data_IF_349608677156
#
_entry.id   IF_349608677156
#
_cell.length_a   1.000
_cell.length_b   1.000
_cell.length_c   1.000
_cell.angle_alpha   90.00
_cell.angle_beta   90.00
_cell.angle_gamma   90.00
#
_symmetry.space_group_name_H-M   'P 1'
#
loop_
_entity.id
_entity.type
_entity.pdbx_description
1 polymer ?
#
# COMPACT_ATOMS: atom_id res chain seq x y z
N UNK A 1 22.65 7.95 10.67
CA UNK A 1 23.26 8.28 9.68
C UNK A 1 22.11 9.23 9.23
N UNK A 2 22.46 10.12 8.77
CA UNK A 2 21.37 11.63 8.62
C UNK A 2 21.28 11.13 6.88
N UNK A 3 19.93 11.15 6.35
CA UNK A 3 19.81 11.20 4.71
C UNK A 3 19.48 11.98 4.26
N UNK A 4 20.19 12.97 4.06
CA UNK A 4 19.54 13.65 3.08
C UNK A 4 19.56 13.54 1.47
N UNK A 5 18.41 14.17 0.91
CA UNK A 5 18.29 14.69 -0.56
C UNK A 5 18.71 13.41 -1.61
N UNK A 6 19.97 13.02 -1.68
CA UNK A 6 20.53 11.36 -1.84
C UNK A 6 20.54 10.61 -0.79
N UNK A 7 19.51 10.44 -0.13
CA UNK A 7 19.53 9.35 0.96
C UNK A 7 19.73 8.13 0.58
N UNK A 8 19.05 7.04 1.75
CA UNK A 8 19.09 5.82 1.29
C UNK A 8 18.07 5.04 0.04
N UNK A 9 18.93 4.13 -0.24
CA UNK A 9 17.93 3.76 -1.55
C UNK A 9 16.78 3.05 -1.02
N UNK A 10 15.87 3.35 -1.93
CA UNK A 10 14.58 2.40 -1.66
C UNK A 10 13.88 1.47 -2.54
N UNK A 11 13.79 0.32 -2.37
CA UNK A 11 13.26 -0.65 -3.17
C UNK A 11 11.99 -0.83 -2.84
N UNK A 12 11.04 -0.14 -3.86
CA UNK A 12 9.53 -0.40 -3.79
C UNK A 12 9.33 -1.83 -4.67
N UNK A 13 8.48 -2.84 -3.66
CA UNK A 13 8.49 -4.03 -4.20
C UNK A 13 7.12 -4.11 -4.77
N UNK A 14 6.64 -4.23 -6.41
CA UNK A 14 5.65 -4.69 -6.67
C UNK A 14 5.52 -5.92 -7.65
N UNK A 15 4.27 -6.34 -7.25
CA UNK A 15 3.93 -7.90 -7.49
C UNK A 15 2.79 -7.23 -8.51
N UNK A 16 2.86 -7.78 -9.59
CA UNK A 16 1.38 -7.67 -10.97
C UNK A 16 1.63 -9.06 -11.54
N UNK A 17 0.01 -9.11 -12.02
CA UNK A 17 -0.57 -9.78 -12.80
C UNK A 17 -1.57 -9.60 -13.14
N UNK A 18 -1.83 -9.07 -14.96
CA UNK A 18 -3.25 -9.31 -15.50
C UNK A 18 -4.10 -7.77 -15.47
N UNK A 19 -3.53 -6.60 -15.18
CA UNK A 19 -3.83 -5.02 -14.34
C UNK A 19 -3.30 -4.57 -14.19
N UNK A 20 -3.28 -3.87 -15.90
CA UNK A 20 -1.97 -2.96 -16.92
C UNK A 20 -2.69 -1.72 -16.11
N UNK A 21 -4.21 -1.18 -16.34
CA UNK A 21 -4.50 -0.49 -15.14
C UNK A 21 -3.93 0.59 -13.98
N UNK A 22 -4.19 -0.31 -13.06
CA UNK A 22 -3.58 -0.03 -11.49
C UNK A 22 -2.25 -0.62 -11.12
N UNK A 23 -1.48 -1.42 -11.89
CA UNK A 23 -0.27 -1.50 -12.30
C UNK A 23 0.25 0.44 -12.82
N UNK A 24 -0.20 0.72 -13.85
CA UNK A 24 0.21 2.01 -14.55
C UNK A 24 0.07 3.16 -13.42
N UNK A 25 -1.33 3.03 -12.24
CA UNK A 25 -1.70 3.80 -11.21
C UNK A 25 -0.49 3.60 -10.18
N UNK A 26 0.14 2.38 -9.80
CA UNK A 26 1.14 2.66 -8.87
C UNK A 26 2.54 2.98 -9.56
N UNK A 27 2.78 2.89 -10.54
CA UNK A 27 3.69 3.26 -11.26
C UNK A 27 3.55 4.78 -11.42
N UNK A 28 2.83 5.35 -11.67
CA UNK A 28 2.58 6.78 -11.27
C UNK A 28 2.68 7.81 -9.91
N UNK A 29 2.51 6.89 -9.26
CA UNK A 29 2.89 7.37 -7.53
C UNK A 29 4.14 6.96 -7.39
N UNK A 30 4.61 5.84 -7.93
CA UNK A 30 6.55 5.52 -8.13
C UNK A 30 6.99 7.14 -8.66
N UNK A 31 7.02 7.55 -9.97
CA UNK A 31 7.14 8.35 -10.18
C UNK A 31 7.20 10.08 -9.66
N UNK A 32 5.88 10.19 -8.79
CA UNK A 32 5.64 11.30 -8.07
C UNK A 32 6.40 10.63 -6.62
N UNK A 33 7.15 9.86 -6.55
CA UNK A 33 7.24 10.10 -4.52
C UNK A 33 8.93 11.39 -4.56
N UNK A 34 8.80 12.27 -3.39
CA UNK A 34 9.55 12.86 -3.42
C UNK A 34 11.06 12.21 -2.79
N UNK A 35 11.03 11.08 -2.30
CA UNK A 35 12.46 10.64 -2.13
C UNK A 35 12.92 10.04 -3.69
N UNK A 36 13.62 10.62 -3.83
CA UNK A 36 14.88 10.69 -5.17
C UNK A 36 15.41 9.43 -5.46
N UNK A 37 16.06 8.97 -4.41
CA UNK A 37 17.05 7.81 -4.43
C UNK A 37 15.96 6.18 -4.15
N UNK A 38 15.32 6.12 -5.20
CA UNK A 38 14.56 5.18 -4.97
C UNK A 38 14.59 4.02 -6.53
N UNK A 39 14.05 3.05 -6.57
CA UNK A 39 14.00 2.02 -7.45
C UNK A 39 12.48 1.30 -7.33
N UNK A 40 12.07 0.89 -8.16
CA UNK A 40 10.96 0.25 -8.72
C UNK A 40 11.31 -1.36 -8.89
N UNK A 41 11.01 -2.13 -8.25
CA UNK A 41 11.22 -3.59 -9.11
C UNK A 41 9.74 -4.50 -8.41
N UNK A 42 9.53 -4.97 -10.03
CA UNK A 42 8.24 -5.58 -10.35
C UNK A 42 8.52 -6.82 -11.13
N UNK A 43 7.98 -7.97 -10.06
CA UNK A 43 7.97 -9.03 -10.76
C UNK A 43 6.68 -9.39 -11.32
N UNK A 44 6.38 -9.52 -12.48
CA UNK A 44 5.16 -10.24 -13.02
C UNK A 44 5.07 -11.44 -13.41
N UNK A 45 3.88 -12.10 -12.73
CA UNK A 45 3.32 -13.20 -13.33
C UNK A 45 2.31 -13.88 -14.44
N UNK A 46 1.94 -12.27 -15.20
CA UNK A 46 1.29 -12.22 -15.98
C UNK A 46 0.99 -12.53 -17.24
N UNK A 47 0.45 -12.44 -18.11
CA UNK A 47 0.19 -12.78 -19.41
C UNK A 47 0.68 -11.16 -20.41
N UNK A 48 -0.24 -10.41 -19.79
CA UNK A 48 -0.12 -9.27 -20.66
C UNK A 48 0.90 -7.92 -20.47
N UNK A 49 1.79 -7.48 -21.96
CA UNK A 49 2.47 -6.85 -21.53
C UNK A 49 2.53 -5.39 -20.79
N UNK A 50 3.27 -5.16 -19.87
CA UNK A 50 4.00 -4.23 -19.05
C UNK A 50 4.89 -3.09 -18.94
N UNK A 51 5.76 -3.54 -20.29
CA UNK A 51 7.37 -2.85 -20.85
C UNK A 51 6.67 -1.07 -21.01
N UNK A 52 5.29 -0.99 -22.02
CA UNK A 52 5.36 0.62 -21.67
C UNK A 52 5.21 1.67 -20.94
N UNK A 53 4.73 0.84 -19.55
CA UNK A 53 4.71 1.26 -18.11
C UNK A 53 5.96 2.10 -17.51
N UNK A 54 6.99 1.53 -18.29
CA UNK A 54 8.24 1.41 -17.61
C UNK A 54 9.23 1.94 -18.48
N UNK A 55 8.92 2.45 -19.20
CA UNK A 55 9.45 3.89 -20.70
C UNK A 55 9.98 4.80 -19.87
N UNK A 56 9.21 5.91 -19.12
CA UNK A 56 9.59 7.23 -17.96
C UNK A 56 10.31 6.64 -16.75
N UNK A 57 10.68 5.27 -16.58
CA UNK A 57 12.09 5.21 -15.29
C UNK A 57 13.60 4.64 -15.59
N UNK A 58 14.13 5.49 -15.81
CA UNK A 58 15.28 5.52 -15.68
C UNK A 58 16.20 4.23 -15.35
N UNK A 59 16.48 3.34 -16.58
CA UNK A 59 17.14 1.56 -15.97
C UNK A 59 17.70 1.70 -15.08
N UNK A 60 18.64 2.60 -14.04
CA UNK A 60 19.09 2.36 -13.06
C UNK A 60 18.13 2.58 -11.79
N UNK A 61 17.15 2.68 -11.88
CA UNK A 61 15.74 2.62 -11.01
C UNK A 61 14.63 1.81 -11.61
N UNK A 62 14.87 1.02 -12.34
CA UNK A 62 13.73 -0.16 -12.86
C UNK A 62 14.36 -1.39 -12.66
N UNK A 63 14.01 -2.65 -12.12
CA UNK A 63 14.19 -3.45 -12.05
C UNK A 63 12.78 -4.31 -12.80
N UNK A 64 12.98 -5.13 -13.56
CA UNK A 64 11.39 -6.20 -14.38
C UNK A 64 11.52 -7.65 -14.72
N UNK A 65 11.51 -8.04 -13.95
CA UNK A 65 11.40 -9.99 -14.16
C UNK A 65 9.49 -10.27 -14.45
N UNK A 66 9.66 -11.05 -15.79
CA UNK A 66 8.32 -11.60 -15.81
C UNK A 66 8.91 -13.15 -15.52
N UNK A 67 7.83 -14.06 -14.35
CA UNK A 67 8.11 -15.16 -14.56
C UNK A 67 6.89 -15.63 -14.81
N UNK A 68 7.30 -17.14 -15.05
CA UNK A 68 5.87 -18.13 -15.10
C UNK A 68 5.05 -18.06 -13.93
N UNK A 69 3.57 -18.28 -14.76
CA UNK A 69 2.73 -18.43 -13.78
C UNK A 69 2.47 -20.41 -13.61
N UNK A 70 2.79 -20.85 -12.36
CA UNK A 70 2.58 -21.80 -11.87
C UNK A 70 1.55 -22.28 -10.56
N UNK A 71 1.38 -22.74 -10.38
CA UNK A 71 -0.29 -23.30 -9.26
C UNK A 71 0.75 -23.60 -8.47
N UNK A 72 2.12 -23.50 -8.08
CA UNK A 72 3.26 -23.67 -6.89
C UNK A 72 3.74 -22.32 -6.47
N UNK A 73 3.72 -21.54 -6.98
CA UNK A 73 3.98 -20.24 -6.79
C UNK A 73 2.90 -19.46 -6.24
N UNK A 74 3.39 -18.79 -5.10
CA UNK A 74 2.61 -18.49 -3.99
C UNK A 74 3.21 -16.64 -4.49
N UNK A 75 1.31 -15.78 -3.61
CA UNK A 75 2.05 -14.41 -3.69
C UNK A 75 3.27 -13.70 -2.71
N UNK A 76 3.33 -15.03 -1.50
CA UNK A 76 4.84 -14.90 -0.51
C UNK A 76 5.93 -14.76 -1.67
N UNK A 77 5.95 -16.11 -2.50
CA UNK A 77 7.18 -16.20 -3.01
C UNK A 77 7.74 -15.37 -4.39
N UNK A 78 6.51 -14.48 -4.59
CA UNK A 78 6.50 -13.50 -5.70
C UNK A 78 7.14 -12.02 -5.05
N UNK A 79 6.79 -12.25 -3.85
CA UNK A 79 7.52 -10.91 -2.55
C UNK A 79 8.82 -11.10 -1.96
N UNK A 80 8.67 -12.57 -2.29
CA UNK A 80 10.70 -12.98 -1.90
C UNK A 80 11.56 -12.89 -3.22
N UNK A 81 10.86 -12.92 -4.30
CA UNK A 81 11.33 -12.50 -5.48
C UNK A 81 12.14 -11.07 -5.74
N UNK A 82 11.20 -10.36 -5.29
CA UNK A 82 11.14 -8.84 -5.39
C UNK A 82 12.09 -8.42 -4.24
N UNK A 83 12.36 -8.88 -2.98
CA UNK A 83 13.30 -9.06 -2.19
C UNK A 83 14.67 -9.37 -2.26
N UNK A 84 14.74 -10.53 -3.28
CA UNK A 84 16.07 -10.73 -4.31
C UNK A 84 16.69 -10.03 -5.03
N UNK A 85 15.73 -9.18 -5.54
CA UNK A 85 16.15 -8.77 -6.71
C UNK A 85 16.60 -6.94 -6.27
N UNK A 86 15.76 -6.55 -4.85
CA UNK A 86 16.10 -5.08 -4.50
C UNK A 86 17.90 -4.73 -4.02
N UNK A 87 18.10 -3.41 -4.36
CA UNK A 87 19.59 -3.37 -4.20
C UNK A 87 19.39 -2.07 -3.14
N UNK A 88 18.12 -1.51 -2.35
CA UNK A 88 18.08 -0.74 -1.70
C UNK A 88 18.42 -1.24 -0.21
N UNK A 89 19.07 -0.22 0.61
CA UNK A 89 19.13 -0.20 2.52
C UNK A 89 17.60 -0.31 2.60
N UNK A 90 16.66 0.26 1.80
CA UNK A 90 15.67 0.47 3.10
C UNK A 90 14.42 -0.37 1.91
N UNK A 91 13.68 -1.23 1.78
CA UNK A 91 12.44 -1.47 1.63
C UNK A 91 10.89 -1.14 1.97
N UNK A 92 10.42 -0.88 0.73
CA UNK A 92 8.61 -0.42 0.51
C UNK A 92 7.88 -1.46 0.14
N UNK A 93 7.43 -1.98 0.88
CA UNK A 93 5.94 -3.16 0.24
C UNK A 93 4.97 -2.00 -1.09
N UNK A 94 5.27 -2.38 -2.05
CA UNK A 94 4.66 -1.57 -2.85
C UNK A 94 3.37 -2.27 -3.93
N UNK A 95 2.49 -2.98 -3.42
CA UNK A 95 1.23 -3.33 -4.34
C UNK A 95 0.72 -2.35 -5.55
N UNK A 96 0.45 -3.34 -6.43
CA UNK A 96 -0.15 -2.25 -7.67
C UNK A 96 -1.65 -2.02 -7.18
N UNK A 97 -2.35 -3.07 -6.82
CA UNK A 97 -4.05 -2.11 -6.77
C UNK A 97 -4.03 -1.12 -5.75
N UNK A 98 -3.10 -0.93 -4.62
CA UNK A 98 -2.96 0.75 -4.01
C UNK A 98 -2.92 2.16 -4.56
N UNK A 99 -2.68 2.96 -3.57
CA UNK A 99 -1.93 4.20 -3.87
C UNK A 99 -1.46 4.93 -2.89
N UNK A 100 -0.15 5.40 -3.55
CA UNK A 100 0.84 6.13 -2.27
C UNK A 100 0.80 7.31 -2.87
N UNK A 101 0.68 8.48 -1.83
CA UNK A 101 0.87 9.59 -1.59
C UNK A 101 2.16 10.40 -1.71
N UNK A 102 2.75 10.99 -2.54
CA UNK A 102 4.17 11.63 -2.84
C UNK A 102 4.98 12.07 -1.54
N UNK A 103 4.15 11.84 -0.80
CA UNK A 103 5.41 12.14 0.55
C UNK A 103 5.53 10.82 1.61
N UNK A 104 4.83 9.58 1.01
CA UNK A 104 5.07 8.31 1.82
C UNK A 104 6.33 7.84 2.35
N UNK A 105 7.31 7.82 1.26
CA UNK A 105 8.64 7.56 1.16
C UNK A 105 9.34 8.66 2.58
N UNK A 106 9.13 9.54 2.18
CA UNK A 106 9.56 10.67 3.17
C UNK A 106 9.34 10.71 4.53
N UNK A 107 7.91 10.64 4.79
CA UNK A 107 7.72 10.66 6.01
C UNK A 107 8.18 9.10 6.81
N UNK A 108 7.65 8.13 6.06
CA UNK A 108 7.88 6.90 6.61
C UNK A 108 9.95 6.57 7.07
N UNK A 109 10.21 6.94 5.79
CA UNK A 109 11.77 6.76 5.84
C UNK A 109 12.22 7.44 7.59
N UNK A 110 11.75 9.21 7.77
CA UNK A 110 11.88 9.43 8.78
C UNK A 110 11.91 9.07 10.23
N UNK A 111 11.02 7.88 10.03
CA UNK A 111 10.66 6.90 11.32
C UNK A 111 12.17 5.92 11.55
N UNK A 112 12.73 5.74 10.18
CA UNK A 112 13.81 4.87 10.45
C UNK A 112 14.86 5.48 10.65
N UNK A 113 15.18 6.80 10.71
CA UNK A 113 16.19 7.51 11.18
C UNK A 113 16.23 7.93 12.69
N UNK A 114 15.42 8.07 13.38
CA UNK A 114 15.06 8.09 14.78
C UNK A 114 15.34 6.53 15.48
N UNK A 115 16.16 5.58 14.69
CA UNK A 115 16.23 4.10 15.60
C UNK A 115 15.21 3.30 15.24
N UNK A 116 14.67 3.54 14.38
CA UNK A 116 13.46 2.07 13.77
C UNK A 116 13.84 1.51 13.12
N UNK A 117 13.82 0.42 13.35
CA UNK A 117 13.89 -0.92 12.11
C UNK A 117 12.96 -1.00 11.18
N UNK A 118 11.87 -0.74 11.33
CA UNK A 118 10.61 -0.90 10.31
C UNK A 118 9.73 0.44 10.91
N UNK A 119 8.73 0.73 9.60
CA UNK A 119 7.52 1.65 9.73
C UNK A 119 6.44 1.22 9.15
N UNK A 120 5.53 1.25 9.76
CA UNK A 120 4.08 1.27 9.38
C UNK A 120 3.04 2.07 9.68
N UNK A 121 1.99 2.18 8.98
CA UNK A 121 0.87 3.38 9.31
C UNK A 121 0.06 2.70 10.25
N UNK A 122 -0.56 3.33 10.94
CA UNK A 122 -1.31 2.87 11.90
C UNK A 122 -2.99 2.82 11.64
N UNK A 123 -3.27 3.57 10.33
CA UNK A 123 -4.42 3.42 9.73
C UNK A 123 -4.40 3.47 8.14
N UNK A 124 -4.93 3.34 7.55
CA UNK A 124 -4.74 3.80 5.73
C UNK A 124 -6.28 4.19 5.89
N UNK A 125 -6.50 5.45 4.26
CA UNK A 125 -7.44 5.34 3.73
C UNK A 125 -7.85 4.25 3.17
N UNK A 126 -9.71 4.25 3.26
CA UNK A 126 -9.95 3.26 2.35
C UNK A 126 -11.42 3.27 1.93
N UNK A 127 -11.00 3.02 0.40
CA UNK A 127 -12.26 3.05 -0.27
C UNK A 127 -12.63 1.68 -1.02
N UNK A 128 -14.07 1.88 -1.44
CA UNK A 128 -14.68 0.64 -2.28
C UNK A 128 -14.82 1.31 -3.49
N UNK A 129 -15.21 1.18 -4.81
CA UNK A 129 -15.70 1.09 -5.84
C UNK A 129 -16.58 0.66 -6.18
N UNK A 130 -18.05 0.69 -5.74
CA UNK A 130 -19.20 0.50 -5.25
C UNK A 130 -19.87 1.63 -5.46
N UNK A 131 -21.10 1.58 -6.04
CA UNK A 131 -22.04 3.05 -6.22
C UNK A 131 -22.48 3.65 -4.67
N UNK A 132 -22.90 3.07 -3.34
CA UNK A 132 -23.27 3.38 -2.12
C UNK A 132 -21.98 3.62 -1.66
N UNK A 133 -21.03 3.30 -2.15
CA UNK A 133 -19.67 3.68 -0.85
C UNK A 133 -18.76 4.58 -1.79
N UNK A 134 -18.47 4.69 -2.84
CA UNK A 134 -17.71 5.57 -4.04
C UNK A 134 -17.09 7.06 -3.01
N UNK A 135 -17.83 7.98 -2.48
CA UNK A 135 -17.82 8.98 -2.15
C UNK A 135 -17.61 9.10 -0.73
N UNK A 136 -17.46 7.74 -0.23
CA UNK A 136 -17.61 7.93 1.54
C UNK A 136 -16.16 6.77 1.19
N UNK A 137 -15.13 7.10 1.62
CA UNK A 137 -14.38 6.50 2.10
C UNK A 137 -13.63 7.18 3.48
N UNK A 138 -13.14 5.78 4.63
CA UNK A 138 -12.89 5.90 5.92
C UNK A 138 -11.68 5.63 6.22
N UNK A 139 -11.12 5.77 7.19
CA UNK A 139 -9.95 5.33 7.80
C UNK A 139 -10.11 3.97 8.45
N UNK A 140 -9.47 2.76 7.74
CA UNK A 140 -9.62 2.00 8.42
C UNK A 140 -7.89 2.00 9.64
N UNK A 141 -8.31 1.44 10.69
CA UNK A 141 -7.25 1.15 11.43
C UNK A 141 -6.79 -0.39 12.12
N UNK A 142 -5.50 -0.81 12.04
CA UNK A 142 -5.14 -2.30 12.48
C UNK A 142 -3.61 -1.64 13.61
N UNK A 143 -4.03 -2.74 14.28
CA UNK A 143 -2.72 -2.96 15.60
C UNK A 143 -1.71 -3.78 15.20
N UNK A 144 -0.57 -3.72 14.87
CA UNK A 144 0.11 -2.29 15.34
C UNK A 144 0.01 -1.03 14.47
N UNK A 145 -0.09 -1.92 13.19
CA UNK A 145 0.08 -1.04 11.90
C UNK A 145 -0.46 -1.87 10.89
N UNK A 146 -0.86 -0.99 9.86
CA UNK A 146 -1.35 -1.70 8.47
C UNK A 146 -0.26 -2.70 7.47
N UNK A 147 -0.43 -3.84 7.56
CA UNK A 147 1.13 -4.05 7.03
C UNK A 147 1.30 -4.25 5.82
N UNK A 148 0.55 -4.43 4.65
CA UNK A 148 1.21 -4.06 3.34
C UNK A 148 1.47 -2.33 3.39
N UNK A 149 1.53 -1.21 4.36
CA UNK A 149 2.35 0.17 3.85
C UNK A 149 3.29 -0.24 4.87
N UNK A 150 4.39 -1.34 5.09
CA UNK A 150 5.32 -1.51 5.88
C UNK A 150 6.44 -0.75 4.80
N UNK A 151 7.38 0.02 5.72
CA UNK A 151 8.80 0.08 4.97
C UNK A 151 9.81 0.01 5.98
N UNK A 152 10.77 -1.03 5.56
CA UNK A 152 12.01 -1.44 6.64
C UNK A 152 13.00 -1.16 5.70
N UNK A 153 14.40 -1.42 6.93
CA UNK A 153 15.71 -1.60 6.76
C UNK A 153 15.53 -2.79 6.09
N UNK A 154 16.40 -3.20 4.82
CA UNK A 154 16.83 -4.41 4.10
C UNK A 154 17.51 -5.15 5.29
N UNK A 155 16.92 -6.72 5.34
CA UNK A 155 17.48 -7.58 6.56
C UNK A 155 16.97 -9.06 5.45
N UNK A 156 17.92 -9.28 5.02
CA UNK A 156 17.82 -10.41 4.35
C UNK A 156 17.61 -12.07 4.93
N UNK A 157 17.39 -12.42 6.15
CA UNK A 157 16.95 -12.71 6.92
C UNK A 157 15.46 -13.25 7.20
N UNK A 158 14.91 -11.52 6.70
CA UNK A 158 13.40 -11.42 6.90
C UNK A 158 13.12 -11.66 5.48
N UNK A 159 11.52 -12.84 5.50
CA UNK A 159 10.74 -13.51 4.32
C UNK A 159 9.33 -13.43 4.69
N UNK A 160 8.74 -13.38 3.36
CA UNK A 160 7.61 -13.26 3.40
C UNK A 160 6.86 -15.10 3.28
N UNK A 161 6.13 -15.49 4.27
CA UNK A 161 5.56 -17.09 3.86
C UNK A 161 5.03 -17.43 2.63
N UNK A 162 5.37 -18.30 2.26
CA UNK A 162 4.72 -19.18 1.13
C UNK A 162 3.25 -19.36 1.33
N UNK A 163 2.35 -18.19 1.03
CA UNK A 163 1.04 -18.03 0.87
C UNK A 163 0.38 -17.17 0.18
N UNK A 164 -0.38 -17.60 -0.62
CA UNK A 164 -1.56 -16.77 -1.04
C UNK A 164 -2.07 -15.69 -1.13
N UNK A 165 -2.62 -15.51 0.72
CA UNK A 165 -3.43 -14.44 1.94
C UNK A 165 -2.43 -14.31 3.05
N UNK A 166 -2.22 -13.26 3.59
CA UNK A 166 -2.20 -13.24 4.55
C UNK A 166 -1.02 -12.90 4.61
N UNK A 167 0.20 -13.55 4.25
CA UNK A 167 1.60 -13.10 3.93
C UNK A 167 2.13 -11.81 4.39
N UNK A 168 1.82 -10.87 4.13
CA UNK A 168 1.97 -9.49 4.74
C UNK A 168 1.89 -9.26 6.06
N UNK A 169 0.93 -9.73 6.90
CA UNK A 169 0.56 -9.99 8.13
C UNK A 169 1.34 -10.91 9.36
N UNK A 170 1.78 -12.22 8.17
CA UNK A 170 3.10 -12.70 8.70
C UNK A 170 4.38 -12.34 8.73
N UNK A 171 4.54 -11.35 7.63
CA UNK A 171 5.83 -10.71 7.66
C UNK A 171 6.10 -9.96 8.41
N UNK A 172 4.89 -8.83 9.25
CA UNK A 172 4.76 -7.27 9.70
C UNK A 172 5.80 -8.13 11.58
N UNK A 173 5.56 -9.84 11.92
CA UNK A 173 5.40 -9.84 12.76
C UNK A 173 6.99 -10.45 12.90
N UNK A 174 8.38 -10.47 12.02
CA UNK A 174 9.23 -10.85 12.23
C UNK A 174 9.80 -9.31 12.97
N UNK A 175 9.13 -8.09 12.63
CA UNK A 175 10.03 -7.29 13.48
C UNK A 175 9.38 -6.48 14.74
N UNK A 176 10.54 -6.68 15.78
CA UNK A 176 10.02 -6.81 16.95
C UNK A 176 9.13 -5.59 17.25
N UNK A 177 8.32 -5.25 18.16
CA UNK A 177 7.09 -4.60 18.56
C UNK A 177 7.61 -3.12 19.01
N UNK A 178 8.69 -2.93 19.47
CA UNK A 178 9.86 -2.14 19.75
C UNK A 178 10.58 -0.94 18.84
N UNK A 179 10.51 -2.31 17.57
CA UNK A 179 11.43 -1.47 17.03
C UNK A 179 10.50 -1.21 15.43
N UNK A 180 9.21 -0.98 15.52
CA UNK A 180 8.35 -0.74 15.12
C UNK A 180 8.05 1.02 14.85
N UNK A 181 8.28 1.84 14.25
CA UNK A 181 7.90 3.11 14.23
C UNK A 181 6.23 2.79 13.39
N UNK A 182 5.44 3.30 14.32
CA UNK A 182 3.82 3.88 13.95
C UNK A 182 3.44 5.44 13.89
N UNK A 183 3.57 5.30 12.15
CA UNK A 183 3.11 6.86 11.78
C UNK A 183 1.55 6.91 11.62
N UNK A 184 1.36 8.08 12.53
CA UNK A 184 -0.43 8.45 12.23
C UNK A 184 -0.46 8.99 10.99
N UNK A 185 -0.78 8.95 9.94
CA UNK A 185 -1.08 9.65 8.64
C UNK A 185 -1.55 8.80 7.61
N UNK A 186 -3.13 8.38 7.80
CA UNK A 186 -3.77 7.69 6.30
C UNK A 186 -4.11 8.19 5.13
N UNK A 187 -3.75 9.36 5.00
CA UNK A 187 -3.59 10.30 3.70
C UNK A 187 -2.39 9.83 2.80
N UNK A 188 -1.51 8.88 3.47
CA UNK A 188 -0.18 8.30 2.81
C UNK A 188 -0.90 7.11 1.99
N UNK A 189 -2.19 6.37 2.00
CA UNK A 189 -1.96 5.43 1.71
C UNK A 189 -3.49 5.19 1.40
N UNK A 190 -3.56 4.88 0.02
CA UNK A 190 -5.76 4.19 -0.41
C UNK A 190 -5.58 3.14 -1.07
N UNK A 191 -6.00 2.31 0.13
CA UNK A 191 -6.31 0.90 -0.20
C UNK A 191 -7.63 0.99 -0.88
N UNK A 192 -7.67 0.34 -1.72
CA UNK A 192 -9.02 0.33 -2.69
C UNK A 192 -9.62 -1.04 -3.11
N UNK A 193 -10.73 -1.52 -2.71
CA UNK A 193 -11.53 -1.91 -3.21
C UNK A 193 -11.92 -2.24 -4.65
N UNK A 194 -11.24 -2.97 -5.95
CA UNK A 194 -11.57 -2.66 -7.45
C UNK A 194 -12.80 -4.01 -7.97
N UNK A 195 -12.80 -4.80 -6.92
CA UNK A 195 -13.40 -6.37 -7.42
C UNK A 195 -12.61 -6.98 -7.34
N UNK A 196 -11.34 -7.02 -8.35
CA UNK A 196 -10.67 -8.16 -8.59
C UNK A 196 -9.55 -8.62 -7.22
N UNK A 197 -9.48 -7.54 -5.98
CA UNK A 197 -9.20 -7.94 -4.89
C UNK A 197 -8.62 -9.43 -4.55
N UNK A 198 -7.78 -9.70 -3.78
CA UNK A 198 -7.54 -11.12 -3.08
C UNK A 198 -8.26 -10.90 -1.80
N UNK A 199 -9.10 -9.94 -1.08
CA UNK A 199 -9.95 -10.24 -0.09
C UNK A 199 -11.41 -9.82 -1.25
N UNK A 200 -12.93 -10.00 -0.21
CA UNK A 200 -13.66 -9.90 -0.79
C UNK A 200 -14.28 -8.07 0.05
N UNK A 201 -15.60 -8.06 -0.26
CA UNK A 201 -15.51 -6.76 -0.42
C UNK A 201 -16.28 -6.16 0.99
N UNK A 202 -17.19 -7.68 1.70
CA UNK A 202 -17.36 -7.42 2.97
C UNK A 202 -16.14 -7.83 3.87
N UNK A 203 -14.50 -7.75 3.76
CA UNK A 203 -13.87 -7.52 4.30
C UNK A 203 -13.68 -6.10 4.82
N UNK A 204 -13.56 -5.25 3.34
CA UNK A 204 -13.20 -4.10 3.39
C UNK A 204 -14.38 -3.48 3.96
N UNK A 205 -15.60 -3.58 3.92
CA UNK A 205 -16.93 -3.12 4.61
C UNK A 205 -16.40 -3.14 6.46
N UNK A 206 -16.32 -4.61 7.06
CA UNK A 206 -16.02 -4.63 8.18
C UNK A 206 -14.54 -3.67 9.07
N UNK A 207 -14.08 -3.56 8.07
CA UNK A 207 -12.59 -2.30 8.55
C UNK A 207 -12.92 -0.72 9.33
N UNK A 208 -14.79 -0.56 8.96
CA UNK A 208 -14.68 0.34 9.52
C UNK A 208 -15.73 0.19 11.20
N UNK A 209 -15.38 -1.13 10.98
CA UNK A 209 -16.08 -1.57 12.85
C UNK A 209 -15.01 -2.83 13.24
N UNK A 210 -13.82 -2.88 12.90
CA UNK A 210 -12.96 -3.91 13.61
C UNK A 210 -12.31 -3.76 14.78
N UNK A 211 -12.92 -2.48 15.94
CA UNK A 211 -12.82 -2.43 16.84
C UNK A 211 -13.74 -2.05 18.19
N UNK A 212 -13.79 -2.65 19.36
CA UNK A 212 -14.91 -2.45 19.93
C UNK A 212 -15.88 -1.45 19.80
N UNK A 213 -14.93 -0.02 20.12
CA UNK A 213 -15.42 1.54 19.90
C UNK A 213 -15.93 1.59 18.58
N UNK A 214 -15.61 1.07 17.62
CA UNK A 214 -15.55 1.32 16.65
C UNK A 214 -16.88 0.46 16.04
N UNK A 215 -16.93 -0.69 16.45
CA UNK A 215 -18.25 -1.63 16.30
C UNK A 215 -19.81 -1.16 17.02
N UNK A 216 -19.50 -0.68 18.32
CA UNK A 216 -20.30 -0.17 18.79
C UNK A 216 -20.88 1.46 18.43
N UNK A 217 -19.82 2.37 17.68
CA UNK A 217 -20.57 3.80 17.23
C UNK A 217 -21.43 2.98 16.04
N UNK A 218 -20.73 1.97 15.28
CA UNK A 218 -21.48 1.80 13.65
C UNK A 218 -23.07 0.98 14.04
N UNK A 219 -23.25 0.40 15.39
CA UNK A 219 -24.52 -0.21 15.48
C UNK A 219 -25.38 1.19 16.27
N UNK A 220 -24.96 1.88 16.29
CA UNK A 220 -25.46 3.32 17.44
C UNK A 220 -25.91 4.32 15.86
N UNK A 221 -24.52 4.33 15.29
CA UNK A 221 -25.22 4.50 13.85
C UNK A 221 -25.80 4.68 12.73
N UNK A 222 -26.23 3.40 12.95
CA UNK A 222 -26.84 2.03 12.17
C UNK A 222 -28.62 2.75 12.02
N UNK A 223 -28.83 3.05 13.21
CA UNK A 223 -30.21 3.62 13.79
C UNK A 223 -30.47 4.75 13.99
N UNK A 224 -29.88 5.73 13.56
CA UNK A 224 -29.52 7.33 14.12
C UNK A 224 -29.90 8.42 12.80
N UNK A 225 -30.49 9.06 12.78
CA UNK A 225 -30.70 9.99 11.56
C UNK A 225 -28.67 10.30 10.82
N UNK A 226 -28.29 10.56 9.36
CA UNK A 226 -27.46 10.23 8.85
C UNK A 226 -26.94 9.39 8.81
N UNK A 227 -27.07 7.99 9.26
CA UNK A 227 -26.88 6.51 9.42
C UNK A 227 -25.54 6.26 9.17
N UNK A 228 -24.88 5.49 8.83
CA UNK A 228 -23.36 4.55 9.24
C UNK A 228 -22.15 6.15 8.96
N UNK A 229 -22.49 6.62 7.36
CA UNK A 229 -21.83 7.62 7.27
C UNK A 229 -21.19 9.21 8.00
N UNK A 230 -22.38 8.76 9.59
CA UNK A 230 -21.91 10.09 10.44
C UNK A 230 -21.23 9.21 10.98
N UNK A 231 -20.54 7.67 11.33
CA UNK A 231 -19.27 7.09 12.17
C UNK A 231 -17.70 7.90 12.04
N UNK A 232 -17.29 8.50 13.07
CA UNK A 232 -16.19 8.48 12.93
C UNK A 232 -14.65 8.37 12.06
N UNK A 233 -15.18 7.09 11.23
CA UNK A 233 -14.47 6.77 10.34
C UNK A 233 -14.10 7.43 9.15
N UNK A 234 -15.24 7.65 9.03
CA UNK A 234 -15.40 8.37 8.01
C UNK A 234 -15.23 10.05 7.63
N UNK A 235 -14.98 10.88 9.17
CA UNK A 235 -14.69 11.84 9.15
C UNK A 235 -13.24 11.83 8.88
N UNK A 236 -12.97 12.54 7.62
CA UNK A 236 -11.14 12.75 7.49
C UNK A 236 -10.61 13.93 7.87
N UNK A 237 -9.23 14.09 8.09
CA UNK A 237 -9.34 15.42 8.18
C UNK A 237 -8.83 15.75 6.81
N UNK A 238 -8.00 17.79 5.98
CA UNK A 238 -8.28 17.97 5.39
C UNK A 238 -6.79 17.20 4.34
N UNK A 239 -6.04 16.64 4.96
CA UNK A 239 -4.91 16.27 4.15
C UNK A 239 -5.76 14.51 3.65
N UNK A 240 -5.98 14.43 4.21
CA UNK A 240 -6.58 12.47 3.94
C UNK A 240 -8.02 12.85 3.22
N UNK A 241 -8.40 14.41 2.99
CA UNK A 241 -9.41 14.19 2.17
C UNK A 241 -8.88 14.74 0.63
N UNK A 242 -7.69 15.57 0.85
CA UNK A 242 -7.10 15.95 -0.58
C UNK A 242 -6.14 14.54 -0.98
N UNK A 243 -6.02 13.69 -0.13
CA UNK A 243 -5.63 12.81 -0.53
C UNK A 243 -6.42 11.39 -1.55
N UNK A 244 -7.27 11.73 -1.10
CA UNK A 244 -9.10 11.00 -1.45
C UNK A 244 -9.12 11.46 -3.14
N UNK A 245 -9.18 12.93 -2.77
CA UNK A 245 -9.66 13.49 -4.22
C UNK A 245 -8.22 13.02 -5.42
N UNK A 246 -7.19 13.21 -5.31
CA UNK A 246 -5.90 12.85 -5.55
C UNK A 246 -6.44 11.24 -6.02
N UNK A 247 -6.35 10.69 -5.30
CA UNK A 247 -6.73 9.23 -5.87
C UNK A 247 -7.89 9.19 -6.56
N UNK A 248 -9.06 10.00 -6.48
CA UNK A 248 -9.72 9.51 -7.80
C UNK A 248 -9.30 10.35 -8.72
N UNK A 249 -8.76 11.15 -8.80
CA UNK A 249 -8.05 12.00 -10.39
C UNK A 249 -6.96 11.02 -10.80
N UNK A 250 -6.23 10.51 -9.93
CA UNK A 250 -5.05 9.52 -10.23
C UNK A 250 -5.85 8.33 -10.65
N UNK A 251 -6.39 8.09 -10.21
CA UNK A 251 -7.29 6.65 -10.94
C UNK A 251 -7.88 6.80 -11.92
N UNK A 252 -8.78 7.95 -12.09
CA UNK A 252 -9.11 7.91 -14.24
C UNK A 252 -8.19 8.37 -15.21
N UNK A 253 -7.21 8.94 -14.18
CA UNK A 253 -6.10 8.91 -15.67
C UNK A 253 -5.30 8.16 -15.94
N UNK A 254 -5.18 6.92 -14.81
CA UNK A 254 -4.77 5.89 -15.32
C UNK A 254 -5.59 5.03 -15.89
N UNK A 255 -7.23 4.86 -16.03
CA UNK A 255 -7.99 4.11 -16.47
C UNK A 255 -9.04 3.07 -15.65
N UNK A 256 -8.34 3.33 -14.47
CA UNK A 256 -9.51 2.35 -13.40
C UNK A 256 -10.46 2.36 -13.23
N UNK A 257 -10.96 4.10 -12.73
CA UNK A 257 -12.32 4.46 -13.08
C UNK A 257 -12.40 5.28 -14.18
N UNK A 258 -13.84 5.25 -14.50
CA UNK A 258 -14.27 6.17 -15.91
C UNK A 258 -14.63 7.32 -15.61
N UNK A 259 -14.37 8.22 -16.38
CA UNK A 259 -13.99 9.97 -17.01
C UNK A 259 -15.66 9.95 -16.34
#
# INVERSE_FOLDING_TARGET
>A
MNWSDNGARVSCLMVTANRAALARRAVDCFLRQRWSNRELVVVDDGDQDYGALFVDIPADRIRYERVPKTPDVTLGALRNRTLDLARGSIVAQWDDDDWYHPDRLTRQIAMLDVGRDACVLRGTLMHLDAPRWFDHPYVGTLEPGVPGSIVHRADPAVRYPEKRRGEDTDFLHHWSRDRIGVLDAPGLFVRAFHGANTWERTHFERRVRNNPAAAIEYWLRAVLPGGIWRHSRFRLDTETRAAFDRFVADSRDAGVFPV
#
